data_IF_007605840294
#
_entry.id   IF_007605840294
#
_cell.length_a   1.000
_cell.length_b   1.000
_cell.length_c   1.000
_cell.angle_alpha   90.00
_cell.angle_beta   90.00
_cell.angle_gamma   90.00
#
_symmetry.space_group_name_H-M   'P 1'
#
loop_
_entity.id
_entity.type
_entity.pdbx_description
1 polymer ?
#
# COMPACT_ATOMS: atom_id res chain seq x y z
N UNK A 1 -0.56 27.13 -3.35
CA UNK A 1 0.95 26.44 -2.82
C UNK A 1 0.77 24.99 -3.42
N UNK A 2 1.79 24.59 -4.69
CA UNK A 2 1.69 24.00 -5.34
C UNK A 2 3.22 22.94 -4.85
N UNK A 3 3.54 22.96 -3.53
CA UNK A 3 4.69 22.34 -3.16
C UNK A 3 4.72 22.22 -1.95
N UNK A 4 3.64 21.84 -0.99
CA UNK A 4 4.04 20.97 0.92
C UNK A 4 2.97 19.68 1.06
N UNK A 5 4.51 18.88 1.27
CA UNK A 5 4.16 18.19 2.32
C UNK A 5 2.66 18.08 2.73
N UNK A 6 2.00 16.92 3.07
CA UNK A 6 1.13 16.98 4.30
C UNK A 6 1.02 18.26 5.15
N UNK A 7 0.30 19.19 5.49
CA UNK A 7 0.21 20.03 6.43
C UNK A 7 0.25 19.42 7.94
N UNK A 8 0.90 19.07 8.61
CA UNK A 8 0.98 18.02 9.54
C UNK A 8 0.02 19.13 10.93
N UNK A 9 -0.20 20.26 10.53
CA UNK A 9 -1.27 21.22 11.74
C UNK A 9 -2.63 20.74 10.75
N UNK A 10 -2.75 21.21 9.88
CA UNK A 10 -3.83 21.02 8.63
C UNK A 10 -4.26 19.68 9.31
N UNK A 11 -3.80 17.96 9.05
CA UNK A 11 -3.95 17.20 9.03
C UNK A 11 -4.79 17.02 10.34
N UNK A 12 -4.05 17.55 11.97
CA UNK A 12 -4.17 17.22 12.99
C UNK A 12 -6.10 18.62 13.00
N UNK A 13 -5.57 19.37 13.03
CA UNK A 13 -7.00 20.52 12.50
C UNK A 13 -8.32 19.77 12.11
N UNK A 14 -8.11 18.74 11.01
CA UNK A 14 -8.80 17.78 10.46
C UNK A 14 -9.78 16.94 11.46
N UNK A 15 -9.04 16.36 11.92
CA UNK A 15 -8.75 15.20 12.92
C UNK A 15 -10.00 16.15 14.13
N UNK A 16 -9.05 17.14 14.61
CA UNK A 16 -10.05 17.61 15.47
C UNK A 16 -11.19 18.07 15.37
N UNK A 17 -11.47 18.94 14.18
CA UNK A 17 -12.94 19.44 13.53
C UNK A 17 -13.64 17.88 13.39
N UNK A 18 -13.36 16.79 12.92
CA UNK A 18 -14.17 15.87 12.92
C UNK A 18 -15.24 15.30 13.53
N UNK A 19 -13.72 14.91 14.83
CA UNK A 19 -13.81 13.95 15.91
C UNK A 19 -13.20 14.32 17.21
N UNK A 20 -12.91 15.63 17.37
CA UNK A 20 -12.33 16.08 18.54
C UNK A 20 -11.17 15.62 19.32
N UNK A 21 -10.20 15.06 18.37
CA UNK A 21 -9.07 14.41 18.51
C UNK A 21 -8.00 15.16 18.69
N UNK A 22 -7.36 14.82 20.07
CA UNK A 22 -6.25 15.79 20.20
C UNK A 22 -5.11 15.01 20.92
N UNK A 23 -5.52 13.76 20.51
CA UNK A 23 -4.05 12.55 20.67
C UNK A 23 -2.48 12.81 20.10
N UNK A 24 -1.43 12.09 20.56
CA UNK A 24 -0.33 12.08 20.02
C UNK A 24 -0.11 11.49 18.89
N UNK A 25 -0.68 10.38 18.77
CA UNK A 25 -0.92 9.13 17.83
C UNK A 25 -2.53 8.84 17.42
N UNK A 26 -2.23 8.21 16.15
CA UNK A 26 -3.71 7.76 15.42
C UNK A 26 -3.68 6.17 14.92
N UNK A 27 -4.06 5.51 14.35
CA UNK A 27 -4.43 4.02 13.66
C UNK A 27 -5.80 4.12 13.03
N UNK A 28 -5.46 3.62 11.99
CA UNK A 28 -6.68 3.59 11.15
C UNK A 28 -7.60 2.23 10.47
N UNK A 29 -8.76 1.91 10.62
CA UNK A 29 -8.86 0.62 9.64
C UNK A 29 -9.86 0.89 8.73
N UNK A 30 -9.59 0.36 7.35
CA UNK A 30 -10.62 0.10 6.23
C UNK A 30 -11.22 -0.53 6.74
N UNK A 31 -12.73 -0.98 6.48
CA UNK A 31 -13.77 -2.32 6.38
C UNK A 31 -14.63 -1.96 5.73
N UNK A 32 -14.66 -3.13 4.82
CA UNK A 32 -15.81 -3.37 4.25
C UNK A 32 -16.38 -4.77 4.69
N UNK A 33 -17.96 -4.60 4.18
CA UNK A 33 -18.90 -5.79 4.65
C UNK A 33 -18.32 -6.81 3.70
N UNK A 34 -18.88 -8.03 3.59
CA UNK A 34 -18.19 -9.18 2.86
C UNK A 34 -19.38 -9.37 1.79
N UNK A 35 -20.91 -8.81 2.19
CA UNK A 35 -21.94 -8.60 1.04
C UNK A 35 -22.32 -6.93 0.98
N UNK A 36 -21.79 -6.76 -0.24
CA UNK A 36 -22.12 -5.12 -0.86
C UNK A 36 -23.04 -4.89 -0.97
N UNK A 37 -23.85 -4.42 0.06
CA UNK A 37 -25.28 -3.83 -0.08
C UNK A 37 -25.05 -3.30 1.29
N UNK A 38 -26.05 -1.93 1.01
CA UNK A 38 -25.96 -1.02 2.23
C UNK A 38 -26.41 -1.22 3.68
N UNK A 39 -27.26 -1.88 3.73
CA UNK A 39 -28.23 -2.67 4.86
C UNK A 39 -27.20 -3.35 5.89
N UNK A 40 -26.44 -4.16 5.00
CA UNK A 40 -25.13 -5.21 5.59
C UNK A 40 -23.97 -3.79 6.09
N UNK A 41 -24.33 -2.94 5.07
CA UNK A 41 -22.82 -1.82 5.54
C UNK A 41 -22.65 -1.03 6.65
N UNK A 42 -24.46 -0.69 7.01
CA UNK A 42 -25.01 0.02 8.17
C UNK A 42 -25.01 -0.81 9.61
N UNK A 43 -25.61 -1.95 9.22
CA UNK A 43 -25.63 -2.98 10.26
C UNK A 43 -24.19 -3.39 10.95
N UNK A 44 -22.89 -3.73 10.28
CA UNK A 44 -21.74 -3.61 10.36
C UNK A 44 -21.05 -2.29 11.27
N UNK A 45 -21.15 -1.56 10.70
CA UNK A 45 -20.87 -0.01 11.34
C UNK A 45 -21.42 0.02 12.55
N UNK A 46 -22.71 -0.39 12.77
CA UNK A 46 -22.91 -0.04 14.21
C UNK A 46 -21.97 -0.96 15.29
N UNK A 47 -21.71 -2.09 14.78
CA UNK A 47 -21.26 -3.45 15.55
C UNK A 47 -19.30 -2.89 15.73
N UNK A 48 -19.12 -1.99 14.86
CA UNK A 48 -17.63 -1.83 14.09
C UNK A 48 -17.86 -0.37 15.74
N UNK A 49 -18.60 0.68 15.42
CA UNK A 49 -18.72 1.20 17.01
C UNK A 49 -18.68 0.55 18.28
N UNK A 50 -19.48 -0.94 18.33
CA UNK A 50 -19.66 -0.94 19.41
C UNK A 50 -18.27 -1.50 20.18
N UNK A 51 -17.21 -2.05 19.02
CA UNK A 51 -16.00 -2.74 18.93
C UNK A 51 -14.91 -1.87 19.10
N UNK A 52 -14.68 -1.17 18.85
CA UNK A 52 -14.06 0.26 19.18
C UNK A 52 -14.03 0.65 20.35
N UNK A 53 -15.02 1.05 20.82
CA UNK A 53 -15.60 1.72 21.73
C UNK A 53 -14.84 0.86 23.03
N UNK A 54 -15.65 -0.72 23.49
CA UNK A 54 -15.26 -1.51 23.91
C UNK A 54 -13.39 -1.44 24.28
N UNK A 55 -12.86 -1.74 23.16
CA UNK A 55 -11.41 -1.38 23.24
C UNK A 55 -10.99 -0.40 23.29
N UNK A 56 -11.68 0.55 23.59
CA UNK A 56 -11.18 2.34 23.92
C UNK A 56 -11.46 2.13 25.53
N UNK A 57 -12.47 1.80 26.09
CA UNK A 57 -12.86 1.13 27.46
C UNK A 57 -11.70 0.43 28.16
N UNK A 58 -11.03 -0.28 27.39
CA UNK A 58 -10.42 -1.44 27.84
C UNK A 58 -8.38 -0.74 27.91
N UNK A 59 -7.94 -0.09 27.38
CA UNK A 59 -6.97 0.23 27.11
C UNK A 59 -7.03 1.71 27.75
N UNK A 60 -6.38 2.18 28.72
CA UNK A 60 -6.18 3.52 29.33
C UNK A 60 -5.73 4.33 28.22
N UNK A 61 -4.43 3.98 27.15
CA UNK A 61 -4.05 4.99 27.05
C UNK A 61 -4.41 5.00 25.10
N UNK A 62 -5.91 4.59 25.64
CA UNK A 62 -6.38 5.31 24.12
C UNK A 62 -7.09 6.76 24.67
N UNK A 63 -7.59 7.62 23.97
CA UNK A 63 -7.88 9.30 24.22
C UNK A 63 -9.48 8.90 23.55
N UNK A 64 -9.54 8.45 22.11
CA UNK A 64 -10.77 8.58 21.58
C UNK A 64 -10.82 7.18 20.63
N UNK A 65 -11.82 7.02 20.30
CA UNK A 65 -12.23 5.70 19.03
C UNK A 65 -13.51 7.00 18.17
N UNK A 66 -13.57 6.36 17.10
CA UNK A 66 -14.40 6.89 16.37
C UNK A 66 -14.69 6.22 14.86
N UNK A 67 -16.19 5.88 14.33
CA UNK A 67 -16.27 5.52 13.15
C UNK A 67 -16.53 6.10 12.02
N UNK A 68 -16.59 6.27 11.14
CA UNK A 68 -17.60 6.89 9.97
C UNK A 68 -17.69 6.38 8.90
N UNK A 69 -18.31 6.57 7.73
CA UNK A 69 -18.33 6.52 6.74
C UNK A 69 -17.99 6.98 5.84
N UNK A 70 -17.45 6.52 4.54
CA UNK A 70 -16.21 6.75 2.77
C UNK A 70 -16.93 6.12 2.00
N UNK A 71 -17.56 6.58 1.08
CA UNK A 71 -18.05 5.65 -0.35
C UNK A 71 -18.52 3.96 0.87
N UNK A 72 -18.20 3.12 -0.02
CA UNK A 72 -18.55 1.68 0.38
C UNK A 72 -18.05 1.23 1.04
N UNK A 73 -17.16 2.23 2.29
CA UNK A 73 -16.54 1.18 3.57
C UNK A 73 -16.86 2.31 4.62
N UNK A 74 -16.42 1.30 5.66
CA UNK A 74 -16.45 1.98 7.07
C UNK A 74 -14.99 2.33 7.65
N UNK A 75 -15.10 3.70 7.88
CA UNK A 75 -13.20 3.54 8.65
C UNK A 75 -13.78 3.81 9.88
N UNK A 76 -12.88 2.96 10.32
CA UNK A 76 -12.54 2.85 12.09
C UNK A 76 -11.05 4.06 12.22
N UNK A 77 -10.92 4.73 13.68
CA UNK A 77 -9.99 4.85 14.07
C UNK A 77 -9.95 4.90 15.52
N UNK A 78 -8.39 5.01 16.00
CA UNK A 78 -8.04 4.69 17.02
C UNK A 78 -6.91 5.77 17.48
N UNK A 79 -7.20 6.92 18.79
CA UNK A 79 -6.33 7.78 18.59
C UNK A 79 -5.67 7.40 20.26
N UNK A 80 -4.61 7.65 20.20
CA UNK A 80 -4.00 7.35 22.00
C UNK A 80 -2.98 8.62 22.10
N UNK A 81 -3.05 8.74 23.53
CA UNK A 81 -2.67 9.92 24.55
C UNK A 81 -0.85 9.78 24.33
N UNK A 82 -0.38 8.52 24.16
CA UNK A 82 0.96 8.47 24.11
C UNK A 82 1.87 8.44 22.47
N UNK A 83 2.95 8.84 22.58
CA UNK A 83 4.08 8.84 20.86
C UNK A 83 3.52 7.56 20.67
N UNK A 84 4.34 7.26 19.41
CA UNK A 84 4.29 6.16 18.89
C UNK A 84 5.31 5.39 19.07
N UNK A 85 4.81 3.66 19.93
CA UNK A 85 5.87 2.92 20.23
C UNK A 85 7.09 3.02 19.40
N UNK A 86 8.26 2.89 20.11
CA UNK A 86 9.63 2.57 18.93
C UNK A 86 9.63 1.13 18.22
N UNK A 87 8.78 0.30 18.09
CA UNK A 87 8.40 -0.86 17.49
C UNK A 87 7.26 -1.55 17.84
N UNK A 88 6.60 -2.42 16.02
CA UNK A 88 5.74 -3.38 16.08
C UNK A 88 4.82 -3.16 18.03
N UNK A 89 4.22 -2.45 17.70
CA UNK A 89 3.24 -2.14 18.69
C UNK A 89 2.23 -3.43 19.07
N UNK A 90 2.03 -4.61 20.24
CA UNK A 90 1.15 -5.10 20.90
C UNK A 90 0.52 -4.70 20.38
N UNK A 91 -0.46 -3.53 20.31
CA UNK A 91 -1.58 -2.82 19.90
C UNK A 91 -2.65 -3.33 18.75
N UNK A 92 -1.09 -3.67 17.00
CA UNK A 92 -1.92 -3.50 15.86
C UNK A 92 -2.23 -4.63 16.41
N UNK A 93 -1.96 -6.13 16.64
CA UNK A 93 -2.58 -7.38 16.79
C UNK A 93 -3.91 -7.45 17.80
N UNK A 94 -3.85 -6.34 18.53
CA UNK A 94 -5.18 -6.83 19.57
C UNK A 94 -6.04 -5.90 18.83
N UNK A 95 -5.83 -5.02 18.35
CA UNK A 95 -6.59 -4.46 17.49
C UNK A 95 -7.74 -5.35 16.38
N UNK A 96 -6.86 -5.83 15.46
CA UNK A 96 -6.80 -6.74 14.97
C UNK A 96 -7.57 -8.23 15.21
N UNK A 97 -7.32 -8.54 16.14
CA UNK A 97 -8.51 -9.46 17.08
C UNK A 97 -10.18 -8.59 17.42
N UNK A 98 -9.49 -7.86 18.00
CA UNK A 98 -10.87 -6.87 18.30
C UNK A 98 -11.87 -6.95 17.32
N UNK A 99 -11.38 -6.14 15.86
CA UNK A 99 -12.04 -5.95 15.07
C UNK A 99 -12.56 -6.95 14.66
N UNK A 100 -11.97 -8.66 14.54
CA UNK A 100 -12.20 -10.37 14.29
C UNK A 100 -13.50 -10.35 15.00
N UNK A 101 -13.76 -9.82 15.79
CA UNK A 101 -15.30 -10.04 16.79
C UNK A 101 -16.53 -9.57 15.96
N UNK A 102 -16.41 -8.47 15.08
CA UNK A 102 -17.55 -7.83 14.44
C UNK A 102 -18.35 -8.57 13.35
N UNK A 103 -17.68 -9.29 13.36
CA UNK A 103 -18.26 -10.67 12.03
C UNK A 103 -17.52 -10.67 11.21
N UNK A 104 -18.09 -11.20 10.01
CA UNK A 104 -17.82 -12.10 8.55
C UNK A 104 -17.15 -9.93 7.73
N UNK A 105 -15.86 -9.37 7.62
CA UNK A 105 -15.36 -8.64 7.31
C UNK A 105 -14.26 -8.66 6.53
N UNK A 106 -13.98 -7.55 5.59
CA UNK A 106 -12.51 -7.56 5.14
C UNK A 106 -11.91 -6.26 5.19
N UNK A 107 -10.72 -6.21 6.42
CA UNK A 107 -10.22 -4.73 6.76
C UNK A 107 -9.05 -5.03 6.07
N UNK A 108 -8.52 -3.57 6.57
CA UNK A 108 -7.04 -3.28 6.22
C UNK A 108 -6.94 -2.37 7.55
N UNK A 109 -5.69 -2.77 8.40
CA UNK A 109 -5.35 -2.03 9.73
C UNK A 109 -3.88 -1.25 9.41
N UNK A 110 -3.85 0.17 9.58
CA UNK A 110 -2.29 1.04 9.29
C UNK A 110 -1.63 0.47 10.51
N UNK A 111 0.10 1.10 10.41
CA UNK A 111 0.09 1.27 11.61
C UNK A 111 0.45 2.60 12.40
N UNK A 112 0.26 2.51 13.90
CA UNK A 112 -0.04 3.22 14.48
C UNK A 112 1.55 5.00 14.23
N UNK A 113 0.84 5.98 13.88
CA UNK A 113 1.51 6.80 13.32
C UNK A 113 1.39 8.45 14.38
N UNK A 114 1.96 9.39 13.65
CA UNK A 114 1.76 10.48 14.62
C UNK A 114 0.03 11.09 14.20
N UNK A 115 -0.42 11.88 15.29
CA UNK A 115 -2.08 12.37 14.83
C UNK A 115 -1.66 13.62 13.59
N UNK A 116 -0.97 13.85 13.13
CA UNK A 116 0.20 14.51 12.20
C UNK A 116 0.31 14.19 10.93
N UNK A 117 0.14 12.41 11.41
CA UNK A 117 0.55 11.76 9.98
C UNK A 117 -0.78 10.99 9.49
N UNK A 118 -2.01 11.39 9.73
CA UNK A 118 -3.43 10.50 10.07
C UNK A 118 -3.88 10.59 8.55
N UNK A 119 -3.76 11.27 7.56
CA UNK A 119 -3.70 10.93 6.14
C UNK A 119 -2.57 9.43 5.75
N UNK A 120 -1.55 9.65 6.46
CA UNK A 120 -0.26 8.42 5.67
C UNK A 120 -1.35 7.10 6.90
N UNK A 121 -2.04 6.94 7.97
CA UNK A 121 -2.60 5.80 8.35
C UNK A 121 -3.76 5.48 7.32
N UNK A 122 -4.76 6.82 7.18
CA UNK A 122 -5.64 6.11 6.12
C UNK A 122 -5.31 5.39 4.83
N UNK A 123 -4.22 5.86 3.93
CA UNK A 123 -3.47 5.44 2.90
C UNK A 123 -3.35 3.55 3.38
N UNK A 124 -2.49 3.77 4.05
CA UNK A 124 -2.11 2.41 4.97
C UNK A 124 -3.11 1.51 4.64
N UNK A 125 -4.00 1.81 5.60
CA UNK A 125 -5.30 1.29 5.96
C UNK A 125 -6.34 0.39 4.36
N UNK A 126 -6.52 1.67 3.49
CA UNK A 126 -6.97 1.11 2.49
C UNK A 126 -6.23 0.56 1.58
N UNK A 127 -4.91 0.17 1.91
CA UNK A 127 -3.95 -0.01 0.88
C UNK A 127 -3.91 -1.96 1.29
N UNK A 128 -3.97 -2.09 2.48
CA UNK A 128 -4.14 -3.38 3.68
C UNK A 128 -5.11 -3.87 3.27
N UNK A 129 -6.51 -3.03 2.94
CA UNK A 129 -7.71 -3.48 2.56
C UNK A 129 -8.16 -3.76 1.09
N UNK A 130 -7.02 -3.33 0.32
CA UNK A 130 -6.75 -3.91 -1.31
C UNK A 130 -6.39 -5.32 -1.22
N UNK A 131 -5.04 -5.39 -0.45
CA UNK A 131 -4.67 -7.01 -0.58
C UNK A 131 -5.44 -7.73 0.36
N UNK A 132 -6.55 -7.31 1.50
CA UNK A 132 -7.67 -7.94 1.95
C UNK A 132 -8.48 -8.58 1.27
N UNK A 133 -8.72 -7.79 0.38
CA UNK A 133 -9.76 -8.37 -0.57
C UNK A 133 -9.11 -9.80 -1.68
N UNK A 134 -7.58 -9.47 -2.05
CA UNK A 134 -7.58 -10.84 -2.92
C UNK A 134 -7.11 -11.70 -1.42
N UNK A 135 -6.75 -11.66 -0.45
CA UNK A 135 -6.15 -13.08 -0.06
C UNK A 135 -7.70 -12.99 1.09
N UNK A 136 -8.55 -12.34 1.73
CA UNK A 136 -9.18 -12.90 2.27
C UNK A 136 -9.09 -12.41 3.65
N UNK A 137 -10.30 -11.62 4.56
CA UNK A 137 -10.35 -11.11 6.10
C UNK A 137 -9.58 -10.17 6.25
N UNK A 138 -8.84 -10.41 7.52
CA UNK A 138 -7.69 -9.14 7.99
C UNK A 138 -6.43 -8.75 7.86
N UNK A 139 -6.06 -7.46 6.96
CA UNK A 139 -4.47 -7.44 6.72
C UNK A 139 -3.84 -6.31 7.55
N UNK A 140 -2.82 -6.12 8.19
CA UNK A 140 -2.13 -5.49 8.65
C UNK A 140 -0.91 -4.34 7.86
N UNK A 141 -1.06 -3.57 7.85
CA UNK A 141 0.12 -2.53 7.28
C UNK A 141 1.74 -2.95 7.63
N UNK A 142 1.58 -3.33 8.77
CA UNK A 142 2.93 -4.07 9.74
C UNK A 142 3.54 -5.27 8.86
N UNK A 143 2.66 -5.77 8.63
CA UNK A 143 2.83 -6.94 8.11
C UNK A 143 2.98 -7.43 6.65
N UNK A 144 2.34 -6.75 5.83
CA UNK A 144 2.39 -6.85 3.99
C UNK A 144 4.23 -6.61 3.62
N UNK A 145 5.30 -6.50 4.32
CA UNK A 145 6.65 -6.42 3.90
C UNK A 145 6.85 -5.82 2.90
N UNK A 146 7.59 -6.33 1.51
CA UNK A 146 7.14 -6.57 0.19
C UNK A 146 6.56 -5.63 -0.33
N UNK A 147 5.33 -6.38 0.04
CA UNK A 147 3.48 -5.55 -1.14
C UNK A 147 3.78 -4.24 0.01
N UNK A 148 3.92 -3.70 1.33
CA UNK A 148 3.83 -2.48 1.62
C UNK A 148 4.45 -1.25 0.79
N UNK A 149 5.87 -1.87 0.22
CA UNK A 149 6.25 -0.90 -0.99
C UNK A 149 5.51 -1.05 -2.14
N UNK A 150 5.41 -2.02 -2.40
CA UNK A 150 4.54 -2.18 -3.80
C UNK A 150 3.21 -1.57 -3.87
N UNK A 151 2.45 -1.79 -2.18
CA UNK A 151 1.68 -0.76 -2.27
C UNK A 151 1.48 0.55 -1.76
N UNK A 152 2.86 1.15 -1.58
CA UNK A 152 2.91 2.60 -1.72
C UNK A 152 3.26 2.76 -3.17
N UNK A 153 4.40 2.04 -4.02
CA UNK A 153 4.75 2.17 -5.14
C UNK A 153 3.07 2.72 -6.22
N UNK A 154 2.33 2.14 -6.11
CA UNK A 154 0.67 2.60 -6.52
C UNK A 154 0.19 2.99 -5.91
N UNK A 155 0.59 3.83 -5.24
CA UNK A 155 -0.50 4.83 -4.22
C UNK A 155 0.16 6.73 -4.88
N UNK A 156 1.62 6.56 -5.29
CA UNK A 156 2.41 7.77 -5.16
C UNK A 156 1.94 7.76 -6.63
N UNK A 157 1.46 8.63 -7.16
CA UNK A 157 1.62 9.37 -8.57
C UNK A 157 2.81 9.91 -9.38
N UNK A 158 3.48 10.19 -8.79
CA UNK A 158 5.04 10.96 -9.28
C UNK A 158 5.96 9.03 -9.59
N UNK A 159 5.59 8.68 -8.71
CA UNK A 159 6.25 7.19 -8.58
C UNK A 159 5.71 6.42 -10.45
N UNK A 160 4.43 6.15 -9.87
CA UNK A 160 3.49 5.22 -11.02
C UNK A 160 3.72 5.75 -12.49
N UNK A 161 3.72 7.24 -12.28
CA UNK A 161 4.24 8.04 -13.60
C UNK A 161 5.08 7.91 -14.65
N UNK A 162 6.28 7.96 -13.60
CA UNK A 162 7.75 7.26 -13.71
C UNK A 162 7.76 6.01 -14.32
N UNK A 163 7.17 5.00 -13.48
CA UNK A 163 7.06 3.88 -13.86
C UNK A 163 6.73 3.56 -15.05
N UNK A 164 5.21 3.99 -15.40
CA UNK A 164 4.48 3.76 -16.80
C UNK A 164 5.36 4.10 -17.86
N UNK A 165 5.94 5.79 -17.72
CA UNK A 165 6.38 6.36 -18.99
C UNK A 165 7.70 5.25 -19.24
N UNK A 166 8.09 4.60 -18.49
CA UNK A 166 9.94 4.09 -19.35
C UNK A 166 9.16 2.11 -19.52
N UNK A 167 7.64 2.08 -18.82
CA UNK A 167 7.05 0.73 -19.91
C UNK A 167 6.57 1.03 -20.91
N UNK A 168 6.35 2.46 -21.27
CA UNK A 168 5.41 2.80 -22.66
C UNK A 168 6.62 2.90 -23.55
N UNK A 169 7.83 3.20 -22.97
CA UNK A 169 8.99 3.52 -24.30
C UNK A 169 9.33 2.14 -24.90
N UNK A 170 9.24 0.89 -23.71
CA UNK A 170 9.66 -0.49 -24.31
C UNK A 170 8.47 -0.81 -24.79
N UNK A 171 6.80 -0.71 -24.80
CA UNK A 171 5.98 -1.21 -25.59
C UNK A 171 5.87 -0.30 -26.99
N UNK A 172 5.73 0.53 -26.94
CA UNK A 172 6.14 1.81 -28.52
C UNK A 172 7.60 1.04 -29.36
N UNK A 173 8.43 0.57 -28.68
CA UNK A 173 8.87 -0.10 -29.22
C UNK A 173 8.91 -1.56 -29.76
N UNK A 174 8.27 -1.96 -28.87
CA UNK A 174 7.92 -3.06 -29.28
C UNK A 174 6.88 -3.40 -30.60
N UNK A 175 5.61 -2.61 -30.02
CA UNK A 175 4.64 -2.35 -30.99
C UNK A 175 5.25 -1.68 -32.59
N UNK A 176 6.56 -1.26 -32.98
CA UNK A 176 7.02 -0.75 -34.27
C UNK A 176 8.16 -1.59 -34.51
N UNK A 177 8.55 -2.34 -33.86
CA UNK A 177 9.79 -3.25 -34.11
C UNK A 177 9.66 -5.01 -34.20
N UNK A 178 8.33 -5.62 -33.82
CA UNK A 178 8.33 -6.86 -33.56
C UNK A 178 8.90 -7.56 -32.57
N UNK A 179 9.11 -6.61 -31.44
CA UNK A 179 10.00 -6.98 -30.87
C UNK A 179 9.73 -7.67 -29.11
N UNK A 180 10.35 -8.07 -28.23
CA UNK A 180 9.94 -8.59 -26.85
C UNK A 180 10.67 -7.94 -25.97
N UNK A 181 10.76 -6.77 -25.78
CA UNK A 181 11.87 -5.96 -24.66
C UNK A 181 11.00 -5.84 -23.48
N UNK A 182 9.62 -6.06 -23.66
CA UNK A 182 9.16 -4.87 -22.45
C UNK A 182 8.44 -6.52 -21.74
N UNK A 183 8.77 -7.95 -22.11
CA UNK A 183 8.49 -9.11 -21.58
C UNK A 183 9.79 -9.64 -21.34
N UNK A 184 10.87 -9.26 -21.71
CA UNK A 184 12.24 -9.43 -21.84
C UNK A 184 12.91 -8.34 -20.21
N UNK A 185 11.95 -7.69 -20.24
CA UNK A 185 12.70 -6.39 -19.01
C UNK A 185 12.12 -7.00 -17.98
N UNK A 186 10.59 -7.44 -17.70
CA UNK A 186 10.16 -7.38 -16.85
C UNK A 186 10.24 -9.06 -16.38
N UNK A 187 10.85 -9.86 -17.17
CA UNK A 187 11.33 -11.34 -17.05
C UNK A 187 12.44 -11.23 -16.26
N UNK A 188 13.64 -10.50 -16.74
CA UNK A 188 15.07 -9.99 -16.09
C UNK A 188 15.08 -9.56 -14.34
N UNK A 189 14.18 -8.63 -14.29
CA UNK A 189 13.59 -7.79 -13.33
C UNK A 189 13.13 -9.05 -12.04
N UNK A 190 12.13 -9.68 -12.90
CA UNK A 190 11.90 -10.96 -11.82
C UNK A 190 12.81 -12.03 -11.53
N UNK A 191 13.86 -12.66 -12.41
CA UNK A 191 15.39 -13.13 -12.45
C UNK A 191 16.26 -12.42 -11.63
N UNK A 192 15.89 -11.22 -11.13
CA UNK A 192 16.76 -10.41 -10.17
C UNK A 192 18.29 -10.05 -10.58
N UNK A 193 18.18 -9.70 -12.27
CA UNK A 193 19.24 -9.91 -13.62
C UNK A 193 20.14 -11.02 -13.90
N UNK A 194 19.34 -12.39 -13.25
CA UNK A 194 20.05 -13.24 -13.94
C UNK A 194 19.27 -13.43 -14.97
N UNK A 195 20.65 -13.82 -16.34
CA UNK A 195 20.20 -13.68 -18.17
C UNK A 195 20.00 -15.30 -18.26
N UNK A 196 20.72 -16.07 -17.74
CA UNK A 196 20.25 -17.97 -17.48
C UNK A 196 19.15 -17.74 -17.19
N UNK A 197 18.31 -17.42 -15.92
CA UNK A 197 16.82 -17.44 -15.21
C UNK A 197 16.19 -16.76 -16.10
N UNK A 198 16.20 -15.56 -17.13
CA UNK A 198 15.45 -14.73 -17.65
C UNK A 198 15.11 -15.69 -19.06
N UNK A 199 16.31 -16.17 -19.81
CA UNK A 199 16.00 -16.89 -21.33
C UNK A 199 15.59 -18.14 -20.78
N UNK A 200 15.61 -19.11 -19.90
CA UNK A 200 14.88 -20.29 -19.50
C UNK A 200 13.35 -19.86 -19.11
N UNK A 201 12.71 -18.56 -18.27
CA UNK A 201 11.56 -18.18 -17.86
C UNK A 201 11.30 -17.48 -19.72
N UNK A 202 11.63 -17.18 -20.43
CA UNK A 202 11.13 -16.89 -21.68
C UNK A 202 11.38 -17.94 -22.82
N UNK A 203 12.14 -19.17 -22.58
CA UNK A 203 12.66 -19.79 -23.31
C UNK A 203 13.01 -19.93 -24.93
N UNK A 204 14.04 -18.95 -24.56
CA UNK A 204 14.91 -18.54 -25.23
C UNK A 204 16.89 -18.78 -25.32
N UNK A 205 17.37 -18.36 -25.91
CA UNK A 205 18.92 -18.35 -25.99
C UNK A 205 19.56 -17.06 -25.28
N UNK A 206 20.51 -17.41 -24.25
CA UNK A 206 21.01 -16.47 -23.38
C UNK A 206 21.54 -15.33 -24.42
N UNK A 207 22.21 -15.46 -25.65
CA UNK A 207 22.41 -13.95 -26.31
C UNK A 207 21.43 -13.61 -27.07
N UNK A 208 20.00 -14.06 -27.23
CA UNK A 208 19.04 -13.12 -27.47
C UNK A 208 18.53 -12.42 -26.41
N UNK A 209 18.45 -12.97 -25.00
CA UNK A 209 18.57 -12.10 -23.87
C UNK A 209 19.41 -11.01 -24.39
N UNK A 210 21.09 -11.16 -24.20
CA UNK A 210 21.91 -9.92 -23.79
C UNK A 210 21.63 -9.45 -24.92
N UNK A 211 21.29 -9.26 -26.22
CA UNK A 211 20.96 -9.29 -27.31
C UNK A 211 19.27 -7.77 -26.61
N UNK A 212 19.18 -8.11 -26.58
CA UNK A 212 17.48 -7.58 -26.00
C UNK A 212 17.49 -6.34 -24.54
N UNK A 213 18.47 -6.56 -23.61
CA UNK A 213 19.00 -6.22 -22.79
C UNK A 213 20.08 -5.07 -22.85
N UNK A 214 20.68 -5.47 -24.37
CA UNK A 214 21.80 -4.16 -24.95
C UNK A 214 20.30 -2.71 -24.97
N UNK A 215 19.57 -3.57 -26.27
CA UNK A 215 18.80 -2.68 -26.70
C UNK A 215 17.36 -1.79 -25.87
N UNK A 216 17.08 -3.01 -25.15
CA UNK A 216 16.62 -2.03 -23.63
C UNK A 216 17.43 -0.94 -22.91
N UNK A 217 18.67 -1.21 -22.64
CA UNK A 217 19.19 0.44 -22.43
C UNK A 217 19.42 1.26 -23.17
N UNK A 218 19.15 1.21 -24.90
CA UNK A 218 19.26 1.99 -25.14
C UNK A 218 17.70 2.30 -25.87
N UNK A 219 16.34 2.00 -26.01
CA UNK A 219 15.51 2.32 -25.78
C UNK A 219 15.24 3.70 -24.41
N UNK A 220 15.83 2.74 -23.38
CA UNK A 220 15.10 3.90 -22.01
C UNK A 220 16.46 4.68 -21.49
N UNK A 221 17.59 4.77 -22.68
CA UNK A 221 18.67 5.89 -22.69
C UNK A 221 19.19 5.66 -21.28
N UNK A 222 19.68 4.69 -20.97
CA UNK A 222 20.71 4.07 -19.90
C UNK A 222 21.80 3.33 -20.52
N UNK A 223 22.47 3.66 -21.00
CA UNK A 223 23.31 2.82 -21.79
C UNK A 223 24.90 2.39 -20.97
N UNK A 224 24.97 3.36 -19.92
CA UNK A 224 25.82 3.27 -19.32
C UNK A 224 25.96 2.11 -18.13
N UNK A 225 24.49 1.53 -17.63
CA UNK A 225 24.08 1.08 -16.44
C UNK A 225 24.57 -0.09 -17.03
N UNK A 226 25.58 -0.62 -15.89
CA UNK A 226 25.58 -2.09 -15.81
C UNK A 226 24.38 -2.90 -15.79
N UNK A 227 24.47 -4.43 -15.92
CA UNK A 227 23.36 -5.32 -16.11
C UNK A 227 22.78 -5.21 -14.81
N UNK A 228 23.34 -4.66 -13.89
CA UNK A 228 22.68 -5.34 -12.30
C UNK A 228 22.22 -3.82 -11.75
N UNK A 229 22.52 -2.61 -12.35
CA UNK A 229 22.05 -1.72 -12.16
C UNK A 229 20.77 -1.59 -13.17
N UNK A 230 20.93 -2.22 -14.42
CA UNK A 230 19.49 -2.29 -15.09
C UNK A 230 18.46 -3.21 -14.46
N UNK A 231 19.16 -4.18 -13.81
CA UNK A 231 18.11 -4.98 -13.29
C UNK A 231 17.53 -4.26 -11.67
N UNK A 232 18.21 -3.93 -11.01
CA UNK A 232 17.36 -2.92 -10.03
C UNK A 232 16.73 -1.50 -10.40
N UNK A 233 16.80 -0.99 -11.34
CA UNK A 233 16.30 -0.07 -12.51
C UNK A 233 14.93 -0.54 -12.94
N UNK A 234 14.56 -1.90 -13.42
CA UNK A 234 13.74 -2.49 -13.76
C UNK A 234 12.66 -3.32 -12.54
N UNK A 235 13.28 -3.71 -11.60
CA UNK A 235 13.03 -4.20 -10.01
C UNK A 235 11.75 -3.35 -9.77
N UNK A 236 12.33 -1.49 -9.59
CA UNK A 236 11.41 -0.70 -9.27
C UNK A 236 10.23 0.27 -10.43
N UNK A 237 10.43 -0.40 -11.86
CA UNK A 237 9.85 -0.23 -12.66
C UNK A 237 8.57 -0.78 -12.34
N UNK A 238 8.93 -2.36 -12.51
CA UNK A 238 7.68 -3.50 -12.26
C UNK A 238 7.47 -3.47 -10.46
N UNK A 239 7.67 -2.51 -9.79
CA UNK A 239 7.15 -2.71 -8.57
C UNK A 239 5.74 -2.61 -8.73
N UNK A 240 5.04 -1.25 -8.97
CA UNK A 240 3.59 -1.64 -9.04
C UNK A 240 2.83 -1.75 -9.54
#
# INVERSE_FOLDING_TARGET
LMLAPSDEQAVRSTFFTIAGVTGATIQCLAIQAVTEDDASLRALQKVVEGVLAAYGDRWSDVERTFVCRYRAMILGFVSFKRPPLKAIAISDADLAKCIATAGPLVCGISQEVSLGEGDLALRQAMAALRTAHVEGGIVRWTTLRFDAFRAAARTDRLYARSADLMRSLLFDYDAEHDSDLGVTAQAFAAACGEVSRTAEALFQHPNTVRYRLKKIKEVLAVQDLTDRELAALLQLVYLS
#
